data_IF_881550974917
#
_entry.id   IF_881550974917
#
_cell.length_a   1.000
_cell.length_b   1.000
_cell.length_c   1.000
_cell.angle_alpha   90.00
_cell.angle_beta   90.00
_cell.angle_gamma   90.00
#
_symmetry.space_group_name_H-M   'P 1'
#
loop_
_entity.id
_entity.type
_entity.pdbx_description
1 polymer ?
#
# COMPACT_ATOMS: atom_id res chain seq x y z
N UNK A 1 38.37 -29.08 -55.68
CA UNK A 1 38.54 -28.29 -55.02
C UNK A 1 37.34 -27.33 -55.59
N UNK A 2 36.41 -26.60 -54.83
CA UNK A 2 36.39 -25.22 -54.29
C UNK A 2 35.74 -24.17 -54.98
N UNK A 3 34.71 -23.24 -54.67
CA UNK A 3 34.21 -22.09 -55.73
C UNK A 3 32.98 -22.72 -56.88
N UNK A 4 32.40 -22.38 -56.80
CA UNK A 4 31.18 -21.46 -56.94
C UNK A 4 29.62 -22.34 -56.80
N UNK A 5 29.13 -21.74 -55.83
CA UNK A 5 27.68 -22.42 -55.23
C UNK A 5 27.13 -21.05 -54.04
N UNK A 6 28.25 -19.75 -53.88
CA UNK A 6 27.13 -18.62 -53.62
C UNK A 6 26.88 -17.63 -54.24
N UNK A 7 25.49 -17.37 -54.58
CA UNK A 7 24.58 -16.47 -54.94
C UNK A 7 23.28 -16.48 -55.42
N UNK A 8 22.66 -17.72 -55.44
CA UNK A 8 21.38 -17.78 -55.85
C UNK A 8 19.79 -18.00 -54.67
N UNK A 9 20.48 -18.05 -53.76
CA UNK A 9 19.25 -18.71 -52.28
C UNK A 9 19.48 -16.90 -51.53
N UNK A 10 19.66 -16.19 -51.91
CA UNK A 10 19.77 -14.75 -50.89
C UNK A 10 18.39 -13.99 -51.03
N UNK A 11 17.32 -14.86 -51.45
CA UNK A 11 16.06 -14.21 -51.77
C UNK A 11 14.77 -14.57 -51.63
N UNK A 12 14.60 -15.46 -50.71
CA UNK A 12 13.28 -15.96 -51.04
C UNK A 12 12.86 -16.57 -49.29
N UNK A 13 13.28 -15.84 -48.13
CA UNK A 13 12.56 -16.60 -47.11
C UNK A 13 12.47 -15.30 -45.71
N UNK A 14 12.04 -14.33 -46.24
CA UNK A 14 11.60 -13.19 -45.65
C UNK A 14 10.04 -12.89 -45.61
N UNK A 15 9.12 -13.69 -45.81
CA UNK A 15 7.67 -13.31 -45.73
C UNK A 15 7.00 -14.53 -45.02
N UNK A 16 6.45 -14.26 -43.74
CA UNK A 16 5.49 -14.75 -42.66
C UNK A 16 5.53 -15.35 -41.23
N UNK A 17 6.69 -15.27 -40.70
CA UNK A 17 6.04 -15.46 -39.34
C UNK A 17 6.07 -14.38 -38.71
N UNK A 18 5.26 -13.05 -38.95
CA UNK A 18 4.61 -12.44 -37.64
C UNK A 18 3.09 -13.32 -36.81
N UNK A 19 4.14 -13.88 -36.36
CA UNK A 19 3.61 -14.41 -34.81
C UNK A 19 2.95 -13.38 -34.70
N UNK A 20 1.51 -13.27 -34.03
CA UNK A 20 0.83 -11.80 -33.69
C UNK A 20 1.20 -12.85 -32.20
N UNK A 21 2.36 -12.02 -31.25
CA UNK A 21 2.32 -12.18 -30.24
C UNK A 21 0.90 -12.13 -29.33
N UNK A 22 0.22 -12.60 -28.73
CA UNK A 22 -0.75 -12.34 -28.02
C UNK A 22 -0.23 -11.16 -26.63
N UNK A 23 -0.88 -9.83 -27.32
CA UNK A 23 -0.38 -9.23 -26.55
C UNK A 23 -1.61 -9.31 -25.41
N UNK A 24 -1.31 -10.92 -24.13
CA UNK A 24 -2.33 -11.24 -23.37
C UNK A 24 -2.01 -10.23 -22.16
N UNK A 25 -3.13 -9.03 -22.24
CA UNK A 25 -3.06 -8.01 -20.91
C UNK A 25 -3.22 -9.08 -19.75
N UNK A 26 -2.25 -9.60 -19.43
CA UNK A 26 -2.07 -9.82 -17.32
C UNK A 26 -2.59 -8.97 -17.30
N UNK A 27 -3.84 -8.78 -17.06
CA UNK A 27 -4.57 -7.71 -15.98
C UNK A 27 -4.82 -9.09 -15.23
N UNK A 28 -3.68 -8.72 -13.98
CA UNK A 28 -3.69 -9.23 -12.40
C UNK A 28 -5.19 -9.71 -11.69
N UNK A 29 -5.94 -10.94 -12.50
CA UNK A 29 -7.09 -10.72 -11.46
C UNK A 29 -6.91 -10.59 -9.91
N UNK A 30 -7.98 -10.03 -9.81
CA UNK A 30 -8.41 -10.10 -8.12
C UNK A 30 -8.75 -11.78 -7.50
N UNK A 31 -7.96 -12.25 -6.95
CA UNK A 31 -8.92 -13.78 -6.58
C UNK A 31 -9.19 -13.80 -5.37
N UNK A 32 -10.66 -14.35 -5.35
CA UNK A 32 -11.06 -14.13 -4.47
C UNK A 32 -11.03 -16.15 -4.09
N UNK A 33 -10.38 -16.29 -2.62
CA UNK A 33 -10.51 -17.67 -1.98
C UNK A 33 -11.68 -17.52 -0.74
N UNK A 34 -12.78 -18.79 -0.73
CA UNK A 34 -13.24 -18.82 0.09
C UNK A 34 -12.29 -19.81 1.83
N UNK A 35 -12.03 -19.42 2.32
CA UNK A 35 -11.48 -20.51 3.53
C UNK A 35 -12.38 -21.02 4.84
N UNK A 36 -12.40 -21.19 5.60
CA UNK A 36 -13.07 -22.05 6.59
C UNK A 36 -11.95 -22.36 7.77
N UNK A 37 -10.79 -21.46 8.18
CA UNK A 37 -9.82 -21.70 8.83
C UNK A 37 -10.04 -20.34 10.37
N UNK A 38 -9.18 -20.84 11.08
CA UNK A 38 -9.08 -19.74 12.43
C UNK A 38 -7.85 -19.34 12.27
N UNK A 39 -7.54 -18.03 12.62
CA UNK A 39 -6.33 -17.44 12.66
C UNK A 39 -5.92 -17.35 14.01
N UNK A 40 -4.49 -17.75 13.98
CA UNK A 40 -3.87 -18.54 15.51
C UNK A 40 -3.97 -17.60 16.04
N UNK A 41 -4.31 -17.85 17.67
CA UNK A 41 -4.92 -16.81 18.85
C UNK A 41 -3.75 -15.72 19.25
N UNK A 42 -2.23 -16.83 19.10
CA UNK A 42 -1.18 -16.15 19.64
C UNK A 42 -0.68 -15.10 18.47
N UNK A 43 -1.48 -14.65 17.47
CA UNK A 43 -0.80 -13.83 16.64
C UNK A 43 -1.31 -12.56 16.59
N UNK A 44 -0.28 -11.55 16.99
CA UNK A 44 -0.44 -9.61 16.74
C UNK A 44 0.05 -9.17 16.35
N UNK A 45 -0.33 -7.47 15.98
CA UNK A 45 0.29 -6.71 15.59
C UNK A 45 0.74 -5.65 16.65
N UNK A 46 1.20 -4.74 16.19
CA UNK A 46 1.81 -3.54 16.70
C UNK A 46 0.74 -2.18 16.45
N UNK A 47 0.10 -1.55 18.03
CA UNK A 47 -0.44 -0.09 17.24
C UNK A 47 1.04 1.41 17.46
N UNK A 48 0.06 2.26 17.71
CA UNK A 48 1.44 3.51 17.28
C UNK A 48 2.40 3.79 17.92
N UNK A 49 1.72 3.08 18.95
CA UNK A 49 2.35 3.42 20.71
C UNK A 49 3.51 1.61 20.88
N UNK A 50 3.35 1.45 19.55
CA UNK A 50 4.24 -0.26 20.03
C UNK A 50 3.39 -0.99 21.21
N UNK A 51 2.64 -0.89 21.72
CA UNK A 51 1.95 -1.86 22.36
C UNK A 51 1.28 -3.33 21.25
N UNK A 52 1.10 -4.38 21.99
CA UNK A 52 0.93 -5.28 21.24
C UNK A 52 -0.87 -5.44 21.14
N UNK A 53 -1.29 -5.57 19.93
CA UNK A 53 -2.52 -6.29 19.69
C UNK A 53 -2.92 -7.18 19.29
N UNK A 54 -3.95 -7.83 19.46
CA UNK A 54 -4.56 -8.97 19.08
C UNK A 54 -5.47 -9.44 18.65
N UNK A 55 -5.95 -10.38 17.63
CA UNK A 55 -7.52 -10.28 17.17
C UNK A 55 -8.76 -10.53 17.97
N UNK A 56 -8.41 -11.05 19.22
CA UNK A 56 -9.41 -11.19 20.28
C UNK A 56 -10.28 -10.35 20.35
N UNK A 57 -9.34 -9.03 20.34
CA UNK A 57 -9.35 -7.94 20.83
C UNK A 57 -11.13 -6.92 19.56
N UNK A 58 -11.50 -7.67 18.87
CA UNK A 58 -12.45 -7.62 17.68
C UNK A 58 -13.23 -8.86 17.77
N UNK A 59 -13.43 -9.68 18.58
CA UNK A 59 -14.54 -10.81 18.73
C UNK A 59 -16.08 -10.20 19.24
N UNK A 60 -17.03 -11.07 18.11
CA UNK A 60 -17.88 -10.30 17.78
C UNK A 60 -18.17 -9.35 16.67
N UNK A 61 -17.08 -9.02 16.48
CA UNK A 61 -17.07 -7.82 14.89
C UNK A 61 -16.61 -8.78 14.12
N UNK A 62 -16.91 -8.52 12.36
CA UNK A 62 -15.94 -8.77 11.60
C UNK A 62 -15.19 -8.08 11.10
N UNK A 63 -14.19 -8.59 10.68
CA UNK A 63 -12.90 -7.88 10.65
C UNK A 63 -12.43 -8.17 9.07
N UNK A 64 -12.01 -6.62 8.81
CA UNK A 64 -11.24 -6.91 7.30
C UNK A 64 -10.14 -6.24 7.44
N UNK A 65 -8.78 -7.50 7.43
CA UNK A 65 -7.71 -7.30 7.70
C UNK A 65 -6.89 -7.18 6.50
N UNK A 66 -6.31 -5.84 6.13
CA UNK A 66 -5.20 -5.36 5.28
C UNK A 66 -3.89 -5.68 5.63
N UNK A 67 -3.46 -6.45 4.70
CA UNK A 67 -1.66 -6.53 4.59
C UNK A 67 -1.16 -5.06 3.84
N UNK A 68 -0.55 -4.18 3.98
CA UNK A 68 -0.20 -3.24 3.23
C UNK A 68 1.18 -2.50 3.29
N UNK A 69 1.83 -1.51 2.79
CA UNK A 69 3.40 -1.09 3.10
C UNK A 69 2.93 0.31 2.27
N UNK A 70 3.07 1.19 2.67
CA UNK A 70 3.80 2.70 1.57
C UNK A 70 4.49 2.85 0.32
N UNK A 71 5.77 2.02 0.15
CA UNK A 71 6.25 1.67 -0.73
C UNK A 71 5.47 0.88 -1.61
N UNK A 72 4.77 0.35 -1.45
CA UNK A 72 3.80 -0.76 -2.06
C UNK A 72 2.59 0.36 -3.23
N UNK A 73 2.83 0.22 -4.44
CA UNK A 73 2.31 1.08 -5.23
C UNK A 73 0.65 0.80 -6.01
N UNK A 74 0.22 -0.13 -5.36
CA UNK A 74 -1.59 -0.37 -5.28
C UNK A 74 -2.24 -0.27 -4.05
N UNK A 75 -0.68 -0.50 -3.01
CA UNK A 75 -1.59 -0.55 -0.99
C UNK A 75 -2.03 0.97 -1.22
N UNK A 76 -1.39 2.18 -1.70
CA UNK A 76 -1.53 3.51 -1.34
C UNK A 76 -2.47 4.00 -2.14
N UNK A 77 -3.18 3.45 -3.17
CA UNK A 77 -4.64 3.82 -3.94
C UNK A 77 -5.55 2.99 -2.89
N UNK A 78 -5.51 1.99 -2.10
CA UNK A 78 -6.64 1.08 -1.86
C UNK A 78 -6.81 1.97 0.00
N UNK A 79 -5.63 2.29 0.84
CA UNK A 79 -5.77 2.50 1.83
C UNK A 79 -6.85 3.96 2.37
N UNK A 80 -7.51 5.08 1.12
CA UNK A 80 -7.90 5.61 0.67
C UNK A 80 -9.71 5.25 0.92
N UNK A 81 -9.68 4.22 0.40
CA UNK A 81 -10.90 4.01 -0.18
C UNK A 81 -11.58 3.11 1.34
N UNK A 82 -10.45 2.48 2.20
CA UNK A 82 -10.66 1.30 2.91
C UNK A 82 -11.03 2.62 4.17
N UNK A 83 -10.58 3.20 4.32
CA UNK A 83 -10.52 4.47 5.66
C UNK A 83 -12.61 4.95 4.87
N UNK A 84 -12.36 5.43 4.01
CA UNK A 84 -14.17 5.67 3.97
C UNK A 84 -14.82 4.74 3.59
N UNK A 85 -14.16 3.44 3.52
CA UNK A 85 -15.30 2.03 3.75
C UNK A 85 -15.36 1.73 5.59
N UNK A 86 -14.69 1.66 6.24
CA UNK A 86 -14.58 2.54 7.54
C UNK A 86 -15.72 3.06 8.14
N UNK A 87 -15.38 4.46 7.39
CA UNK A 87 -15.92 5.22 8.19
C UNK A 87 -17.73 5.02 7.71
N UNK A 88 -18.00 4.16 6.39
CA UNK A 88 -19.24 4.42 5.68
C UNK A 88 -20.15 3.49 6.99
N UNK A 89 -19.17 2.24 7.62
CA UNK A 89 -19.65 1.00 7.70
C UNK A 89 -19.29 1.02 9.80
N UNK A 90 -18.76 2.38 10.14
CA UNK A 90 -18.82 2.73 11.73
C UNK A 90 -19.84 2.38 12.29
N UNK A 91 -20.92 2.23 11.92
CA UNK A 91 -22.31 1.76 12.78
C UNK A 91 -22.65 0.74 12.98
N UNK A 92 -21.73 -0.29 12.50
CA UNK A 92 -21.62 -2.03 12.17
C UNK A 92 -20.97 -2.73 13.16
N UNK A 93 -20.66 -3.78 13.23
CA UNK A 93 -19.84 -4.67 14.26
C UNK A 93 -19.24 -4.66 13.21
N UNK A 94 -18.20 -3.87 12.81
CA UNK A 94 -17.37 -4.38 11.43
C UNK A 94 -16.09 -3.21 11.85
N UNK A 95 -15.17 -3.94 11.52
CA UNK A 95 -13.76 -3.20 11.30
C UNK A 95 -12.66 -3.56 10.52
N UNK A 96 -11.92 -2.36 9.86
CA UNK A 96 -10.67 -2.56 8.57
C UNK A 96 -9.65 -2.13 9.81
N UNK A 97 -8.92 -3.36 9.43
CA UNK A 97 -7.28 -3.03 10.78
C UNK A 97 -6.59 -3.61 9.34
N UNK A 98 -5.37 -2.38 8.90
CA UNK A 98 -4.90 -2.11 7.93
C UNK A 98 -3.79 -2.14 9.07
N UNK A 99 -3.02 -3.41 8.77
CA UNK A 99 -1.55 -3.59 9.26
C UNK A 99 -0.47 -3.31 8.19
N UNK A 100 0.49 -2.65 8.38
CA UNK A 100 1.52 -1.59 8.02
C UNK A 100 2.90 -3.24 7.64
N UNK A 101 3.92 -3.19 6.82
CA UNK A 101 4.93 -4.36 6.87
C UNK A 101 6.04 -2.56 6.54
N UNK A 102 5.68 -2.17 6.97
CA UNK A 102 6.83 -0.89 6.19
C UNK A 102 8.25 -0.76 7.41
N UNK A 103 9.06 -1.31 6.68
CA UNK A 103 10.74 -1.29 7.26
C UNK A 103 11.07 -0.33 8.02
N UNK A 104 10.50 1.09 7.24
CA UNK A 104 10.27 2.33 8.03
C UNK A 104 10.58 2.56 9.41
N UNK A 105 9.33 1.92 9.56
CA UNK A 105 8.12 1.72 11.02
C UNK A 105 7.03 2.56 10.75
N UNK A 106 6.33 2.94 11.75
CA UNK A 106 5.19 3.40 12.02
C UNK A 106 4.76 5.21 11.73
N UNK A 107 6.26 5.79 11.48
CA UNK A 107 6.47 6.90 11.61
C UNK A 107 5.90 7.29 9.62
N UNK A 108 6.57 6.44 9.14
CA UNK A 108 6.41 6.31 7.92
C UNK A 108 4.61 6.02 7.30
N UNK A 109 4.23 5.42 7.85
CA UNK A 109 2.54 5.23 8.06
C UNK A 109 1.92 6.09 8.87
N UNK A 110 2.66 6.93 9.65
CA UNK A 110 2.14 8.06 10.43
C UNK A 110 1.98 9.58 9.27
N UNK A 111 2.91 9.34 8.29
CA UNK A 111 3.02 10.80 7.44
C UNK A 111 2.19 10.54 6.39
N UNK A 112 1.76 9.60 5.68
CA UNK A 112 0.84 8.93 5.03
C UNK A 112 -0.54 9.26 5.31
N UNK A 113 -0.81 9.35 6.29
CA UNK A 113 -1.93 9.23 7.37
C UNK A 113 -2.33 11.05 7.24
N UNK A 114 -1.57 11.82 7.34
CA UNK A 114 -1.50 12.78 7.67
C UNK A 114 -1.74 13.36 5.69
N UNK A 115 -0.69 12.92 5.05
CA UNK A 115 -0.76 13.29 3.44
C UNK A 115 -1.73 12.88 2.71
N UNK A 116 -2.40 11.54 3.25
CA UNK A 116 -3.94 11.38 2.77
C UNK A 116 -5.03 11.99 2.89
N UNK A 117 -5.13 12.14 4.34
CA UNK A 117 -6.24 12.97 5.13
C UNK A 117 -6.96 11.36 5.72
N UNK A 118 -6.15 10.04 6.28
CA UNK A 118 -6.95 9.35 7.04
C UNK A 118 -6.97 9.53 7.99
N UNK A 119 -8.63 9.43 8.58
CA UNK A 119 -8.94 9.78 10.07
C UNK A 119 -9.59 8.69 10.41
N UNK A 120 -10.05 7.34 9.99
CA UNK A 120 -11.02 6.51 10.47
C UNK A 120 -10.35 5.38 10.67
N UNK A 121 -8.83 5.00 9.79
CA UNK A 121 -8.29 4.10 10.59
C UNK A 121 -7.22 4.48 11.52
N UNK A 122 -6.67 3.30 12.18
CA UNK A 122 -5.87 3.18 13.04
C UNK A 122 -4.88 2.95 12.37
N UNK A 123 -3.68 2.74 13.01
CA UNK A 123 -2.33 2.65 12.60
C UNK A 123 -1.92 0.99 13.34
N UNK A 124 -1.66 0.24 12.97
CA UNK A 124 -1.33 -1.11 13.05
C UNK A 124 0.42 -1.35 11.79
N UNK A 125 0.96 -1.95 12.37
CA UNK A 125 1.90 -2.23 12.08
C UNK A 125 2.66 -3.83 12.52
N UNK A 126 3.30 -4.81 11.72
CA UNK A 126 3.93 -5.80 11.81
C UNK A 126 4.94 -6.08 11.62
N UNK A 127 5.99 -5.58 12.62
CA UNK A 127 7.44 -5.59 12.63
C UNK A 127 8.21 -6.62 12.51
N UNK A 128 7.37 -7.89 12.70
CA UNK A 128 7.66 -9.18 12.88
C UNK A 128 7.57 -10.34 11.54
N UNK A 129 7.16 -9.49 10.43
CA UNK A 129 6.43 -10.69 9.51
C UNK A 129 6.41 -11.87 10.13
N UNK A 130 5.35 -11.97 11.12
CA UNK A 130 4.39 -13.44 11.43
C UNK A 130 3.65 -13.28 10.46
N UNK A 131 2.31 -12.50 10.53
CA UNK A 131 1.08 -12.74 9.46
C UNK A 131 1.72 -13.71 8.32
N UNK A 132 3.23 -13.19 7.82
CA UNK A 132 3.07 -12.92 6.47
C UNK A 132 3.31 -14.75 6.86
N UNK A 133 4.77 -14.99 7.71
CA UNK A 133 4.96 -16.68 7.52
C UNK A 133 3.95 -17.46 8.18
N UNK A 134 2.76 -17.31 9.24
CA UNK A 134 1.79 -18.08 9.31
C UNK A 134 0.67 -17.87 8.40
N UNK A 135 0.35 -17.25 7.84
CA UNK A 135 -0.57 -17.20 6.55
C UNK A 135 -0.43 -17.12 5.45
N UNK A 136 1.17 -17.20 4.84
CA UNK A 136 1.54 -17.80 3.51
C UNK A 136 1.11 -16.88 2.76
N UNK A 137 1.41 -15.04 3.22
CA UNK A 137 1.36 -14.02 2.68
C UNK A 137 2.53 -13.86 1.63
N UNK A 138 2.52 -13.78 0.37
CA UNK A 138 3.50 -13.80 -0.66
C UNK A 138 3.90 -12.56 -1.32
N UNK A 139 2.29 -11.45 -0.86
CA UNK A 139 2.56 -10.36 -1.86
C UNK A 139 0.91 -9.26 -1.47
N UNK A 140 1.97 -8.07 -1.00
CA UNK A 140 0.76 -7.05 -1.16
C UNK A 140 0.34 -6.59 -2.15
N UNK A 141 -1.09 -5.56 -2.35
CA UNK A 141 -2.24 -6.02 -0.86
C UNK A 141 -2.20 -7.29 -0.83
N UNK A 142 -2.64 -7.73 0.22
CA UNK A 142 -3.81 -9.05 1.02
C UNK A 142 -4.09 -8.85 1.72
N UNK A 143 -5.81 -9.09 1.39
CA UNK A 143 -6.81 -8.67 2.30
C UNK A 143 -7.70 -10.02 2.71
N UNK A 144 -7.47 -10.35 4.25
CA UNK A 144 -8.98 -11.23 4.44
C UNK A 144 -9.69 -10.72 5.62
N UNK A 145 -10.99 -11.25 5.23
CA UNK A 145 -12.46 -11.51 5.91
C UNK A 145 -12.60 -12.00 6.44
N UNK A 146 -12.79 -12.14 8.11
CA UNK A 146 -12.69 -13.36 9.02
C UNK A 146 -14.18 -12.38 10.02
N UNK A 147 -14.68 -13.39 10.00
CA UNK A 147 -16.15 -13.35 10.68
C UNK A 147 -16.13 -13.39 12.15
N UNK A 148 -17.76 -12.78 13.25
CA UNK A 148 -17.13 -12.27 14.16
C UNK A 148 -16.93 -13.39 15.18
N UNK A 149 -16.85 -14.77 15.06
CA UNK A 149 -15.98 -15.38 15.52
C UNK A 149 -14.66 -16.38 15.00
N UNK A 150 -13.90 -15.01 14.42
CA UNK A 150 -12.34 -15.28 14.38
C UNK A 150 -12.31 -15.91 12.85
N UNK A 151 -12.89 -17.25 12.08
CA UNK A 151 -13.29 -17.53 10.85
C UNK A 151 -13.06 -16.92 9.68
N UNK A 152 -11.99 -17.16 8.93
CA UNK A 152 -11.15 -16.74 7.43
C UNK A 152 -12.34 -16.83 6.73
N UNK A 153 -13.05 -16.34 6.18
CA UNK A 153 -14.21 -16.38 5.58
C UNK A 153 -13.60 -16.43 3.99
N UNK A 154 -12.74 -15.25 4.06
CA UNK A 154 -12.47 -14.90 2.48
C UNK A 154 -10.96 -14.10 2.85
N UNK A 155 -10.37 -14.68 0.93
CA UNK A 155 -8.77 -14.56 1.42
C UNK A 155 -8.93 -13.66 -0.35
N UNK A 156 -8.73 -12.34 0.01
CA UNK A 156 -8.59 -11.46 -1.16
C UNK A 156 -7.37 -10.92 -1.90
N UNK A 157 -6.48 -11.77 -3.08
CA UNK A 157 -5.00 -10.72 -3.47
C UNK A 157 -5.66 -9.85 -4.64
N UNK A 158 -4.58 -9.12 -4.83
CA UNK A 158 -4.67 -8.12 -6.03
C UNK A 158 -5.32 -6.66 -5.70
N UNK A 159 -5.95 -6.19 -6.68
CA UNK A 159 -6.28 -4.84 -6.51
C UNK A 159 -8.14 -5.18 -6.25
N UNK A 160 -8.37 -4.87 -5.12
CA UNK A 160 -10.09 -5.01 -5.16
C UNK A 160 -10.87 -3.30 -5.07
N UNK A 161 -11.81 -3.60 -6.00
CA UNK A 161 -12.59 -2.26 -5.42
C UNK A 161 -13.08 -2.32 -4.33
N UNK A 162 -12.96 -1.43 -3.63
CA UNK A 162 -13.63 -1.50 -2.08
C UNK A 162 -14.49 -0.69 -1.75
N UNK A 163 -15.07 0.05 -2.84
CA UNK A 163 -16.15 0.60 -3.08
C UNK A 163 -17.14 0.23 -3.84
N UNK A 164 -17.10 -0.84 -4.84
CA UNK A 164 -17.81 -1.31 -5.20
C UNK A 164 -18.77 -2.29 -4.55
N UNK A 165 -20.37 -2.05 -5.04
CA UNK A 165 -21.88 -2.03 -4.14
C UNK A 165 -21.53 -4.01 -4.10
N UNK A 166 -20.69 -4.59 -5.15
CA UNK A 166 -20.76 -6.16 -4.66
C UNK A 166 -19.90 -6.79 -4.16
N UNK A 167 -18.71 -5.79 -3.50
CA UNK A 167 -17.75 -6.09 -2.87
C UNK A 167 -18.52 -5.46 -1.37
N UNK A 168 -19.03 -4.17 -1.03
CA UNK A 168 -19.50 -4.23 0.11
C UNK A 168 -20.43 -4.58 0.50
N UNK A 169 -21.44 -5.69 -0.45
CA UNK A 169 -22.81 -6.55 0.02
C UNK A 169 -22.18 -7.78 0.62
N UNK A 170 -21.09 -8.38 -0.24
CA UNK A 170 -20.55 -9.50 0.09
C UNK A 170 -19.53 -9.56 1.66
N UNK A 171 -19.02 -8.17 1.77
CA UNK A 171 -18.77 -7.92 3.95
C UNK A 171 -19.86 -8.22 4.20
N UNK A 172 -21.18 -6.86 4.19
CA UNK A 172 -22.06 -7.10 4.62
C UNK A 172 -22.81 -8.60 5.14
N UNK A 173 -22.35 -9.21 4.13
CA UNK A 173 -23.26 -10.35 4.28
C UNK A 173 -22.62 -11.75 5.02
N UNK A 174 -21.69 -11.11 5.60
CA UNK A 174 -20.56 -11.54 6.44
C UNK A 174 -20.77 -11.38 8.18
N UNK A 175 -21.31 -10.13 8.25
CA UNK A 175 -21.61 -9.28 9.18
C UNK A 175 -22.92 -9.72 10.04
N UNK A 176 -22.90 -9.93 11.02
CA UNK A 176 -23.76 -10.86 11.96
C UNK A 176 -25.25 -9.67 12.43
N UNK A 177 -26.43 -9.47 12.20
CA UNK A 177 -27.19 -9.08 12.40
C UNK A 177 -28.23 -8.89 11.28
N UNK A 178 -27.81 -9.28 9.87
CA UNK A 178 -28.32 -8.69 8.62
C UNK A 178 -28.61 -6.91 8.72
N UNK A 179 -27.43 -6.36 8.91
CA UNK A 179 -27.89 -4.87 8.74
C UNK A 179 -27.91 -4.12 7.54
N UNK A 180 -28.70 -3.21 7.47
CA UNK A 180 -29.08 -2.35 6.64
C UNK A 180 -27.59 -2.14 6.32
N UNK A 181 -27.81 -2.12 4.57
CA UNK A 181 -26.74 -1.25 3.86
C UNK A 181 -26.29 0.04 4.27
N UNK A 182 -25.28 0.51 4.30
CA UNK A 182 -24.78 1.54 4.46
C UNK A 182 -24.71 2.57 3.28
N UNK A 183 -25.11 3.77 3.45
CA UNK A 183 -24.33 4.51 2.45
C UNK A 183 -23.71 4.63 1.84
N UNK A 184 -23.00 4.83 0.27
CA UNK A 184 -21.66 4.58 0.22
C UNK A 184 -21.14 6.02 0.38
N UNK A 185 -20.23 5.77 0.78
CA UNK A 185 -20.06 7.62 0.59
C UNK A 185 -18.68 8.43 -0.47
N UNK A 186 -17.97 6.89 -0.83
CA UNK A 186 -16.94 6.96 -1.58
C UNK A 186 -17.16 8.25 -3.01
N UNK A 187 -16.67 9.23 -3.20
CA UNK A 187 -16.54 9.70 -4.22
C UNK A 187 -14.71 9.00 -4.56
N UNK A 188 -15.01 8.82 -6.14
CA UNK A 188 -13.45 8.37 -6.66
C UNK A 188 -12.87 9.90 -6.73
N UNK A 189 -11.83 10.12 -6.41
CA UNK A 189 -11.35 11.60 -6.44
C UNK A 189 -11.00 11.75 -7.63
N UNK A 190 -12.28 12.45 -8.80
CA UNK A 190 -12.33 12.72 -9.97
C UNK A 190 -10.90 13.00 -10.43
N UNK A 191 -10.17 12.30 -10.32
CA UNK A 191 -8.74 12.11 -11.42
C UNK A 191 -9.24 13.35 -13.00
N UNK A 192 -10.08 14.23 -12.71
CA UNK A 192 -10.48 15.46 -13.59
C UNK A 192 -9.38 16.60 -12.89
N UNK A 193 -7.97 16.03 -12.60
CA UNK A 193 -7.10 16.95 -13.00
C UNK A 193 -7.36 17.51 -14.38
N UNK A 194 -7.81 18.87 -14.47
CA UNK A 194 -7.95 19.75 -16.03
C UNK A 194 -6.76 18.96 -17.25
N UNK A 195 -7.94 18.36 -17.63
CA UNK A 195 -7.21 17.81 -19.16
C UNK A 195 -7.64 19.80 -19.80
N UNK A 196 -6.06 20.36 -19.22
CA UNK A 196 -5.67 21.36 -20.73
C UNK A 196 -6.38 20.38 -21.69
N UNK A 197 -7.13 21.58 -22.11
CA UNK A 197 -6.70 21.01 -23.76
C UNK A 197 -5.95 20.95 -24.26
N UNK A 198 -5.44 19.79 -24.83
CA UNK A 198 -3.95 19.97 -26.01
C UNK A 198 -4.37 21.06 -26.91
N UNK A 199 -3.85 21.91 -27.07
CA UNK A 199 -3.98 23.12 -27.92
C UNK A 199 -3.59 22.48 -29.47
N UNK A 200 -4.89 22.80 -30.02
CA UNK A 200 -4.71 22.38 -31.72
C UNK A 200 -3.90 22.19 -32.33
N UNK A 201 -3.44 21.31 -33.31
CA UNK A 201 -2.18 20.97 -33.50
C UNK A 201 -1.73 22.09 -34.83
N UNK A 202 -2.30 23.08 -34.59
CA UNK A 202 -1.95 24.40 -35.61
C UNK A 202 -1.70 25.47 -35.16
N UNK A 203 -1.00 25.47 -34.05
CA UNK A 203 -0.78 26.77 -33.82
C UNK A 203 0.93 27.09 -33.80
N UNK A 204 1.35 27.34 -34.46
CA UNK A 204 3.25 27.63 -35.09
C UNK A 204 3.31 28.25 -33.33
N UNK A 205 4.52 27.80 -32.43
CA UNK A 205 4.55 28.34 -31.58
C UNK A 205 5.94 29.42 -31.97
N UNK A 206 5.94 31.14 -32.22
CA UNK A 206 7.02 31.76 -32.09
C UNK A 206 7.91 31.66 -31.62
N UNK A 207 9.15 31.21 -32.19
CA UNK A 207 10.60 31.46 -31.65
C UNK A 207 11.05 32.69 -30.86
N UNK A 208 11.00 32.18 -29.35
CA UNK A 208 11.31 33.04 -28.34
C UNK A 208 12.84 33.58 -28.30
N UNK A 209 13.51 34.16 -28.96
CA UNK A 209 15.09 34.95 -29.18
C UNK A 209 15.55 34.27 -28.01
N UNK A 210 17.12 33.51 -28.19
CA UNK A 210 17.78 33.83 -27.48
C UNK A 210 18.66 35.05 -26.98
N UNK A 211 18.59 35.27 -25.62
CA UNK A 211 19.76 36.43 -25.66
C UNK A 211 21.17 35.91 -24.90
N UNK A 212 22.24 36.36 -24.84
CA UNK A 212 23.21 35.48 -24.50
C UNK A 212 23.65 35.66 -23.36
N UNK A 213 25.09 34.88 -23.21
CA UNK A 213 25.92 34.83 -22.15
C UNK A 213 26.69 35.34 -21.35
N UNK A 214 27.16 36.28 -20.17
CA UNK A 214 28.04 36.62 -19.34
C UNK A 214 27.50 38.00 -18.53
N UNK A 215 28.23 37.93 -17.15
CA UNK A 215 29.31 37.80 -16.76
C UNK A 215 28.89 37.48 -15.26
N UNK A 216 30.02 36.97 -14.41
CA UNK A 216 30.43 36.82 -13.02
C UNK A 216 30.25 38.33 -12.37
N UNK A 217 29.74 37.95 -11.13
CA UNK A 217 30.40 38.93 -9.72
C UNK A 217 29.91 38.00 -8.76
N UNK A 218 31.06 37.63 -7.83
CA UNK A 218 32.02 38.05 -6.57
C UNK A 218 31.05 37.24 -5.04
N UNK A 219 31.30 36.01 -4.59
CA UNK A 219 30.91 36.48 -3.27
C UNK A 219 30.98 36.78 -2.07
N UNK A 220 29.99 36.41 -1.11
CA UNK A 220 29.99 36.93 0.28
C UNK A 220 29.79 35.83 1.07
N UNK A 221 29.84 35.65 2.30
CA UNK A 221 30.29 34.64 2.88
C UNK A 221 29.31 33.42 3.59
N UNK A 222 29.29 32.50 3.73
CA UNK A 222 28.69 31.34 4.47
C UNK A 222 28.76 31.95 5.89
N UNK A 223 27.26 32.28 6.95
CA UNK A 223 27.49 32.06 7.83
C UNK A 223 27.29 30.58 8.85
N UNK A 224 28.89 30.35 9.62
CA UNK A 224 28.94 29.59 10.14
C UNK A 224 28.33 29.08 11.53
N UNK A 225 27.50 27.65 11.49
CA UNK A 225 27.16 26.73 12.16
C UNK A 225 27.32 26.39 13.53
N UNK A 226 26.78 26.65 14.46
CA UNK A 226 27.77 26.66 16.06
C UNK A 226 27.90 24.92 16.11
N UNK A 227 28.54 25.08 17.07
CA UNK A 227 28.94 23.38 17.11
C UNK A 227 27.60 22.63 18.16
N UNK A 228 27.84 21.46 18.29
CA UNK A 228 27.10 20.14 18.98
C UNK A 228 28.05 20.18 19.96
N UNK A 229 27.02 20.24 21.35
CA UNK A 229 27.50 19.84 22.54
C UNK A 229 27.46 18.65 22.48
N UNK A 230 28.77 18.12 22.98
CA UNK A 230 29.14 16.37 23.36
C UNK A 230 28.42 15.93 24.14
N UNK A 231 27.36 15.10 24.78
CA UNK A 231 26.84 14.43 25.84
C UNK A 231 27.89 13.29 25.97
N UNK A 232 28.38 13.39 26.88
CA UNK A 232 29.50 12.44 27.72
C UNK A 232 28.14 11.01 27.59
N UNK A 233 28.84 9.97 27.85
CA UNK A 233 28.27 8.81 27.70
C UNK A 233 29.14 7.93 28.68
N UNK A 234 29.13 8.66 30.21
CA UNK A 234 29.29 8.61 31.57
C UNK A 234 28.33 7.69 32.64
N UNK A 235 26.43 8.10 32.18
CA UNK A 235 25.59 8.31 33.32
C UNK A 235 24.53 7.29 32.77
N UNK A 236 25.18 6.12 31.49
CA UNK A 236 24.42 4.94 31.51
C UNK A 236 24.77 3.36 32.10
N UNK A 237 26.08 3.45 32.85
CA UNK A 237 26.19 2.74 33.91
C UNK A 237 25.91 2.85 34.97
N UNK A 238 24.47 3.68 35.87
CA UNK A 238 24.74 3.18 36.84
C UNK A 238 23.12 3.13 37.50
N UNK A 239 22.77 2.42 36.18
CA UNK A 239 20.71 1.97 36.42
C UNK A 239 21.06 0.31 36.42
N UNK A 240 21.88 -0.41 36.08
CA UNK A 240 22.30 -1.82 35.81
C UNK A 240 21.83 -2.36 37.05
N UNK A 241 22.65 -1.98 38.48
CA UNK A 241 23.00 -2.36 39.77
C UNK A 241 21.82 -2.24 40.48
N UNK A 242 20.80 -1.92 40.59
CA UNK A 242 19.67 -1.58 41.31
C UNK A 242 18.85 -2.41 41.47
N UNK A 243 18.66 -3.37 39.98
CA UNK A 243 17.54 -4.40 40.29
C UNK A 243 17.61 -5.93 40.44
N UNK A 244 18.62 -5.92 40.96
CA UNK A 244 18.93 -7.21 41.89
C UNK A 244 19.52 -7.28 42.76
N UNK A 245 18.09 -6.73 43.86
CA UNK A 245 18.27 -6.71 45.61
C UNK A 245 16.82 -6.38 46.27
N UNK A 246 15.83 -6.68 45.91
CA UNK A 246 14.69 -7.27 46.65
C UNK A 246 13.92 -8.50 45.82
N UNK A 247 13.73 -9.02 46.47
CA UNK A 247 13.34 -9.68 48.19
C UNK A 247 12.42 -9.40 48.61
#
# INVERSE_FOLDING_TARGET
MLKTFAKKYMVAFTLLFITALPLSSNAASASITRHDSYLDEDSYFFDSEGAKVFLERYEGSTVLLVFWATWCGACVNEIPVLDNLQKDFRKLPFKVIAVSEDYHGVQAVQKFFEEKEIRHLEIFHDYQNQFFKALSISSLPTALLIDANGKMKTRFKGRIKWHDEKIRAMILSEIAGNPETPHNTYKPRELNMQVRPTPPANQKVPAKQVAPAGQEKQSAPMRQAAPAKQIDNKEVKKNEQKSTKSK
#
